data_IF_079634073222
#
_entry.id   IF_079634073222
#
_cell.length_a   1.000
_cell.length_b   1.000
_cell.length_c   1.000
_cell.angle_alpha   90.00
_cell.angle_beta   90.00
_cell.angle_gamma   90.00
#
_symmetry.space_group_name_H-M   'P 1'
#
loop_
_entity.id
_entity.type
_entity.pdbx_description
1 polymer ?
#
# COMPACT_ATOMS: atom_id res chain seq x y z
N UNK A 1 19.99 -1.03 4.08
CA UNK A 1 19.27 -0.08 3.79
C UNK A 1 18.54 -0.32 4.93
N UNK A 2 18.01 0.80 5.56
CA UNK A 2 17.51 0.61 6.83
C UNK A 2 15.77 1.64 6.35
N UNK A 3 14.74 0.39 6.59
CA UNK A 3 13.04 0.77 6.17
C UNK A 3 12.52 1.25 7.54
N UNK A 4 11.68 2.70 7.51
CA UNK A 4 11.64 2.76 8.17
C UNK A 4 10.34 2.35 8.83
N UNK A 5 9.97 2.55 10.10
CA UNK A 5 8.81 2.54 11.34
C UNK A 5 7.95 2.84 11.19
N UNK A 6 6.47 2.14 10.74
CA UNK A 6 5.34 3.00 10.75
C UNK A 6 4.89 3.68 11.29
N UNK A 7 5.19 4.13 12.41
CA UNK A 7 5.16 5.32 13.03
C UNK A 7 6.35 6.43 12.79
N UNK A 8 7.22 6.24 12.17
CA UNK A 8 8.31 7.28 11.60
C UNK A 8 7.34 7.63 10.57
N UNK A 9 6.84 6.67 9.37
CA UNK A 9 5.97 6.79 8.41
C UNK A 9 4.81 8.46 8.43
N UNK A 10 4.20 7.45 9.44
CA UNK A 10 2.99 8.30 9.65
C UNK A 10 3.62 9.71 10.48
N UNK A 11 4.23 9.86 11.05
CA UNK A 11 5.13 11.49 11.80
C UNK A 11 5.20 12.21 10.81
N UNK A 12 6.20 11.52 9.19
CA UNK A 12 6.59 12.31 8.00
C UNK A 12 5.62 12.31 7.21
N UNK A 13 4.31 11.74 7.50
CA UNK A 13 3.23 12.17 6.06
C UNK A 13 2.10 12.98 6.82
N UNK A 14 2.23 12.93 8.23
CA UNK A 14 1.26 13.97 8.83
C UNK A 14 0.12 13.21 9.96
N UNK A 15 -0.26 12.13 9.33
CA UNK A 15 -1.51 10.92 9.45
C UNK A 15 -1.31 10.04 8.90
N UNK A 16 -2.26 8.89 10.02
CA UNK A 16 -2.19 7.56 9.42
C UNK A 16 -3.80 7.32 8.63
N UNK A 17 -3.62 7.04 7.38
CA UNK A 17 -5.12 6.83 6.34
C UNK A 17 -4.66 5.13 6.02
N UNK A 18 -6.25 4.95 5.54
CA UNK A 18 -6.12 3.71 4.79
C UNK A 18 -4.92 3.70 3.85
N UNK A 19 -4.88 4.52 3.13
CA UNK A 19 -4.32 4.10 1.89
C UNK A 19 -2.84 4.13 2.24
N UNK A 20 -1.72 5.22 3.52
CA UNK A 20 -0.65 5.23 3.64
C UNK A 20 -0.07 4.14 4.77
N UNK A 21 -1.54 3.02 5.23
CA UNK A 21 -1.23 1.55 5.31
C UNK A 21 -1.08 0.79 4.32
N UNK A 22 -1.76 0.60 3.46
CA UNK A 22 -1.69 -0.15 2.19
C UNK A 22 -0.44 0.18 1.74
N UNK A 23 -0.02 1.05 1.50
CA UNK A 23 1.21 1.37 1.04
C UNK A 23 2.50 1.09 1.92
N UNK A 24 2.40 1.40 3.18
CA UNK A 24 3.20 0.57 4.27
C UNK A 24 3.92 -0.93 3.85
N UNK A 25 1.97 -1.94 3.65
CA UNK A 25 2.09 -2.90 3.90
C UNK A 25 2.54 -3.49 2.48
N UNK A 26 2.05 -2.76 1.39
CA UNK A 26 2.71 -3.27 0.15
C UNK A 26 4.40 -3.82 0.64
N UNK A 27 5.11 -1.98 0.64
CA UNK A 27 6.35 -1.82 1.15
C UNK A 27 7.18 -3.13 2.03
N UNK A 28 6.39 -3.96 3.07
CA UNK A 28 6.90 -4.62 3.66
C UNK A 28 7.21 -6.14 2.97
N UNK A 29 5.86 -6.37 1.94
CA UNK A 29 6.31 -7.36 0.87
C UNK A 29 7.28 -7.44 -0.04
N UNK A 30 7.36 -6.11 -0.32
CA UNK A 30 8.60 -5.78 -1.16
C UNK A 30 10.01 -5.96 -0.55
N UNK A 31 10.02 -5.48 0.79
CA UNK A 31 10.97 -5.54 1.59
C UNK A 31 11.45 -7.23 1.88
N UNK A 32 10.46 -8.35 2.06
CA UNK A 32 10.86 -9.34 2.29
C UNK A 32 11.47 -9.93 1.23
N UNK A 33 11.04 -9.93 -0.24
CA UNK A 33 11.33 -9.99 -1.62
C UNK A 33 12.66 -9.89 -1.72
N UNK A 34 12.95 -8.85 -1.51
CA UNK A 34 14.19 -8.05 -1.67
C UNK A 34 15.05 -8.99 -1.03
N UNK A 35 14.88 -9.36 0.15
CA UNK A 35 16.00 -9.67 1.17
C UNK A 35 15.61 -11.26 0.63
N UNK A 36 14.76 -12.02 0.46
CA UNK A 36 15.02 -13.36 0.39
C UNK A 36 15.86 -13.85 -1.07
N UNK A 37 16.00 -12.80 -2.27
CA UNK A 37 16.50 -12.79 -3.33
C UNK A 37 17.92 -12.19 -3.51
N UNK A 38 17.93 -11.67 -2.25
CA UNK A 38 19.20 -10.93 -2.25
C UNK A 38 19.41 -9.77 -3.37
N UNK A 39 18.33 -9.29 -3.75
CA UNK A 39 18.24 -8.11 -4.65
C UNK A 39 19.22 -6.65 -4.42
N UNK A 40 20.07 -6.44 -5.51
CA UNK A 40 20.88 -5.19 -5.24
C UNK A 40 20.50 -4.35 -5.92
N UNK A 41 19.80 -4.22 -6.85
CA UNK A 41 19.37 -3.08 -7.91
C UNK A 41 17.81 -3.19 -8.22
N UNK A 42 17.11 -2.28 -7.67
CA UNK A 42 15.68 -2.61 -7.76
C UNK A 42 14.93 -0.88 -7.94
N UNK A 43 13.81 -0.79 -8.41
CA UNK A 43 12.82 0.39 -8.20
C UNK A 43 11.00 -0.25 -8.36
N UNK A 44 10.77 0.56 -7.47
CA UNK A 44 9.33 0.55 -7.01
C UNK A 44 8.46 1.11 -7.82
N UNK A 45 7.39 0.65 -8.75
CA UNK A 45 6.39 1.88 -9.51
C UNK A 45 5.43 1.67 -8.63
N UNK A 46 4.45 2.72 -8.27
CA UNK A 46 2.82 2.63 -7.84
C UNK A 46 2.32 3.41 -8.74
N UNK A 47 1.28 3.19 -9.18
CA UNK A 47 0.32 3.52 -10.34
C UNK A 47 -0.72 3.95 -9.69
N UNK A 48 -0.47 5.20 -9.10
CA UNK A 48 -1.12 6.17 -8.12
C UNK A 48 0.00 6.98 -7.52
N UNK A 49 -0.97 8.41 -7.42
CA UNK A 49 0.41 9.31 -6.85
C UNK A 49 -0.48 9.79 -5.09
N UNK A 50 -0.77 9.10 -5.09
CA UNK A 50 -1.99 8.95 -3.14
C UNK A 50 -0.59 8.57 -2.13
N UNK A 51 -1.20 8.53 -1.04
CA UNK A 51 -0.81 8.30 0.20
C UNK A 51 -0.06 6.64 0.65
N UNK A 52 -0.79 5.71 -0.17
CA UNK A 52 0.33 4.69 -0.62
C UNK A 52 1.54 4.90 -1.39
N UNK A 53 1.64 5.35 -2.53
CA UNK A 53 2.64 6.13 -3.02
C UNK A 53 4.13 6.53 -2.13
N UNK A 54 3.15 7.60 -1.00
CA UNK A 54 4.09 8.39 0.14
C UNK A 54 4.66 7.40 0.58
N UNK A 55 4.20 6.32 0.99
CA UNK A 55 4.76 5.53 2.13
C UNK A 55 5.72 4.72 1.81
N UNK A 56 5.57 4.56 0.47
CA UNK A 56 7.24 3.72 -0.10
C UNK A 56 8.33 4.81 -0.25
N UNK A 57 8.17 5.78 -0.97
CA UNK A 57 9.55 6.75 -0.84
C UNK A 57 9.63 6.72 0.71
N UNK A 58 8.34 7.35 1.65
CA UNK A 58 8.79 7.31 2.95
C UNK A 58 9.80 6.34 3.81
N UNK A 59 9.42 5.08 3.14
CA UNK A 59 9.62 3.23 3.79
C UNK A 59 11.23 3.83 3.10
N UNK A 60 12.19 4.70 2.12
CA UNK A 60 13.02 4.90 1.65
C UNK A 60 13.08 3.80 0.08
N UNK A 61 12.60 3.43 -0.53
CA UNK A 61 12.56 2.49 -1.96
C UNK A 61 12.94 3.96 -2.80
N UNK A 62 13.65 3.31 -3.65
CA UNK A 62 13.50 4.08 -4.92
C UNK A 62 12.54 3.94 -5.58
N UNK A 63 11.51 4.85 -5.95
CA UNK A 63 10.41 4.45 -6.35
C UNK A 63 9.77 5.91 -7.97
N UNK A 64 8.83 5.48 -8.24
CA UNK A 64 7.90 6.47 -9.24
C UNK A 64 6.32 5.92 -9.18
N UNK A 65 6.08 7.04 -9.56
CA UNK A 65 4.21 7.15 -9.50
C UNK A 65 3.69 7.30 -10.58
N UNK A 66 3.02 6.50 -11.16
CA UNK A 66 2.02 6.74 -12.47
C UNK A 66 0.99 7.46 -12.52
N UNK A 67 0.41 8.06 -13.09
CA UNK A 67 -1.27 8.28 -12.67
C UNK A 67 -2.16 7.30 -13.18
N UNK A 68 -2.49 6.50 -12.78
CA UNK A 68 -3.17 5.30 -13.06
C UNK A 68 -4.65 5.33 -12.11
N UNK A 69 -4.70 5.91 -11.09
CA UNK A 69 -5.40 5.47 -9.72
C UNK A 69 -5.85 4.27 -9.83
N UNK A 70 -5.18 3.68 -9.56
CA UNK A 70 -4.61 2.15 -9.35
C UNK A 70 -3.93 1.78 -8.08
N UNK A 71 -4.64 0.76 -7.24
CA UNK A 71 -3.68 0.52 -6.05
C UNK A 71 -2.84 -0.66 -6.13
N UNK A 72 -2.37 -0.19 -7.47
CA UNK A 72 -1.35 -1.47 -7.66
C UNK A 72 0.13 -0.38 -7.37
N UNK A 73 0.95 -1.63 -6.91
CA UNK A 73 2.77 -1.61 -6.87
C UNK A 73 3.65 -2.73 -7.45
N UNK A 74 4.47 -2.61 -8.02
CA UNK A 74 5.54 -3.20 -8.58
C UNK A 74 6.57 -3.39 -8.26
N UNK A 75 7.60 -4.14 -8.00
CA UNK A 75 8.81 -4.21 -7.94
C UNK A 75 9.52 -4.76 -9.36
N UNK A 76 10.71 -3.69 -9.99
CA UNK A 76 11.17 -3.58 -11.05
C UNK A 76 12.49 -4.45 -10.89
N UNK A 77 12.97 -5.28 -11.84
CA UNK A 77 14.70 -5.06 -11.65
C UNK A 77 15.16 -3.75 -12.63
N UNK A 78 16.57 -3.79 -12.79
CA UNK A 78 17.62 -2.78 -13.33
C UNK A 78 17.27 -2.75 -14.83
N UNK A 79 16.43 -3.67 -15.43
CA UNK A 79 15.78 -4.23 -16.88
C UNK A 79 14.63 -3.02 -16.70
N UNK A 80 13.93 -3.17 -15.97
CA UNK A 80 12.24 -2.66 -15.85
C UNK A 80 11.34 -3.59 -15.84
N UNK A 81 12.02 -4.98 -15.46
CA UNK A 81 11.19 -6.27 -16.02
C UNK A 81 10.33 -6.38 -14.51
N UNK A 82 9.47 -6.87 -14.21
CA UNK A 82 8.28 -6.69 -13.61
C UNK A 82 9.00 -8.42 -12.70
N UNK A 83 9.48 -7.74 -11.35
CA UNK A 83 9.77 -9.24 -10.08
C UNK A 83 8.77 -9.89 -9.61
N UNK A 84 8.03 -8.51 -8.83
CA UNK A 84 6.90 -8.97 -8.03
C UNK A 84 5.36 -7.50 -7.97
N UNK A 85 4.62 -8.19 -8.21
CA UNK A 85 3.22 -7.59 -8.98
C UNK A 85 2.02 -7.37 -7.54
N UNK A 86 1.68 -6.36 -6.75
CA UNK A 86 0.76 -6.12 -5.99
C UNK A 86 -0.40 -5.42 -6.05
N UNK A 87 -1.68 -6.50 -6.68
CA UNK A 87 -2.69 -5.53 -6.75
C UNK A 87 -3.94 -5.55 -5.24
N UNK A 88 -4.14 -4.23 -5.07
CA UNK A 88 -4.82 -4.05 -3.41
C UNK A 88 -6.20 -4.57 -3.79
N UNK A 89 -6.54 -5.77 -2.68
CA UNK A 89 -7.73 -6.11 -3.03
C UNK A 89 -8.92 -5.00 -3.18
N UNK A 90 -10.17 -5.25 -3.59
CA UNK A 90 -11.00 -4.24 -3.66
C UNK A 90 -11.96 -3.98 -2.12
N UNK A 91 -11.72 -5.44 -1.45
CA UNK A 91 -12.46 -5.24 -0.20
C UNK A 91 -11.68 -4.30 0.90
N UNK A 92 -10.15 -4.43 0.74
CA UNK A 92 -9.80 -3.32 1.44
C UNK A 92 -9.42 -1.44 0.87
N UNK A 93 -9.26 -1.55 -0.43
CA UNK A 93 -9.42 0.02 -1.41
C UNK A 93 -10.73 0.75 -1.00
N UNK A 94 -12.05 0.30 -0.92
CA UNK A 94 -13.06 0.73 -0.75
C UNK A 94 -13.48 1.06 0.27
N UNK A 95 -13.91 2.33 0.55
CA UNK A 95 -14.19 2.47 2.25
C UNK A 95 -15.36 1.93 2.35
N UNK A 96 -15.88 1.53 3.77
CA UNK A 96 -17.66 1.12 4.05
C UNK A 96 -18.47 1.76 3.47
N UNK A 97 -19.79 1.46 3.36
CA UNK A 97 -20.62 2.17 2.79
C UNK A 97 -20.98 3.43 4.16
N UNK A 98 -21.39 2.94 4.79
CA UNK A 98 -21.66 4.24 6.34
C UNK A 98 -20.11 5.32 6.29
N UNK A 99 -19.37 4.77 6.19
CA UNK A 99 -17.84 5.66 6.41
C UNK A 99 -18.18 6.45 5.21
N UNK A 100 -18.70 6.17 4.07
CA UNK A 100 -18.84 7.23 3.15
C UNK A 100 -19.89 7.98 3.32
N UNK A 101 -20.84 7.79 3.90
CA UNK A 101 -21.74 8.57 4.09
C UNK A 101 -21.83 9.64 4.99
N UNK A 102 -21.03 8.57 5.91
CA UNK A 102 -20.41 10.10 7.13
C UNK A 102 -19.43 11.09 6.54
N UNK A 103 -18.40 10.57 5.93
CA UNK A 103 -17.93 11.13 5.13
C UNK A 103 -18.75 12.71 4.59
N UNK A 104 -19.88 11.78 4.12
CA UNK A 104 -20.37 13.33 3.04
C UNK A 104 -21.01 14.09 4.02
N UNK A 105 -21.71 14.03 5.31
CA UNK A 105 -22.19 14.36 6.12
C UNK A 105 -21.12 15.57 6.61
N UNK A 106 -19.88 15.26 6.93
CA UNK A 106 -18.57 15.80 6.99
C UNK A 106 -18.18 16.99 6.40
N UNK A 107 -18.17 16.72 4.54
CA UNK A 107 -17.70 17.53 3.79
C UNK A 107 -18.99 18.98 3.46
N UNK A 108 -20.32 18.42 3.84
CA UNK A 108 -21.56 19.10 4.07
C UNK A 108 -21.84 19.83 5.03
N UNK A 109 -21.23 19.63 6.20
CA UNK A 109 -21.28 20.30 8.11
C UNK A 109 -22.47 19.54 7.82
N UNK A 110 -22.88 18.61 8.23
CA UNK A 110 -24.12 18.37 8.65
C UNK A 110 -24.30 17.01 9.45
N UNK A 111 -22.89 17.06 10.18
CA UNK A 111 -22.57 16.12 10.77
C UNK A 111 -22.60 16.56 12.56
N UNK A 112 -23.93 15.29 13.59
CA UNK A 112 -23.75 14.92 14.22
C UNK A 112 -22.20 14.68 15.31
N UNK A 113 -22.27 15.21 16.66
CA UNK A 113 -21.04 14.51 17.76
C UNK A 113 -21.62 13.42 17.63
N UNK A 114 -22.42 12.62 17.36
CA UNK A 114 -22.32 10.51 17.42
C UNK A 114 -21.50 10.64 16.71
N UNK A 115 -22.01 11.26 15.03
CA UNK A 115 -21.99 10.36 14.11
C UNK A 115 -20.61 10.30 13.54
N UNK A 116 -19.91 12.04 14.03
CA UNK A 116 -18.41 12.12 13.96
C UNK A 116 -17.75 11.19 14.82
N UNK A 117 -17.79 10.67 16.65
CA UNK A 117 -17.73 9.49 16.43
C UNK A 117 -17.90 8.23 16.07
N UNK A 118 -18.57 7.93 15.59
CA UNK A 118 -18.79 6.87 14.62
C UNK A 118 -17.98 6.85 13.58
N UNK A 119 -17.41 7.83 12.75
CA UNK A 119 -16.84 7.94 11.64
C UNK A 119 -15.46 8.12 11.99
N UNK A 120 -14.96 7.66 13.20
CA UNK A 120 -13.60 7.85 13.91
C UNK A 120 -13.64 6.55 14.35
N UNK A 121 -14.54 6.25 14.54
CA UNK A 121 -14.09 4.21 15.15
C UNK A 121 -14.42 3.33 14.13
N UNK A 122 -15.05 3.75 12.72
CA UNK A 122 -14.94 3.42 11.27
C UNK A 122 -13.72 3.39 10.67
N UNK A 123 -13.12 4.49 10.62
CA UNK A 123 -11.84 4.68 10.01
C UNK A 123 -10.82 4.06 10.80
N UNK A 124 -10.84 3.84 12.16
CA UNK A 124 -9.76 3.28 12.70
C UNK A 124 -9.48 1.48 12.72
N UNK A 125 -10.92 1.48 12.47
CA UNK A 125 -11.64 -0.53 12.47
C UNK A 125 -11.07 -0.44 10.90
N UNK A 126 -10.67 0.27 9.57
CA UNK A 126 -10.35 0.19 8.25
C UNK A 126 -9.15 -0.14 8.47
N UNK A 127 -8.18 1.14 8.77
CA UNK A 127 -6.65 1.17 8.83
C UNK A 127 -6.44 0.25 9.77
N UNK A 128 -7.06 -0.33 11.20
CA UNK A 128 -6.69 -1.55 11.50
C UNK A 128 -6.89 -3.16 11.14
N UNK A 129 -7.86 -3.18 10.02
CA UNK A 129 -8.33 -4.41 9.15
C UNK A 129 -6.71 -4.37 8.29
N UNK A 130 -6.53 -3.28 7.92
CA UNK A 130 -5.67 -3.25 6.95
C UNK A 130 -4.14 -3.51 7.69
N UNK A 131 -4.19 -3.01 8.78
CA UNK A 131 -2.46 -3.17 9.46
C UNK A 131 -2.77 -4.50 9.61
N UNK A 132 -3.75 -5.22 10.17
CA UNK A 132 -3.73 -6.98 10.83
C UNK A 132 -3.81 -7.67 9.65
N UNK A 133 -4.62 -7.44 8.07
CA UNK A 133 -4.91 -8.21 6.74
C UNK A 133 -3.97 -9.20 6.51
N UNK A 134 -3.39 -10.57 7.05
CA UNK A 134 -2.01 -11.24 6.01
C UNK A 134 -2.19 -10.63 4.44
N UNK A 135 -0.96 -10.62 4.52
CA UNK A 135 -0.23 -10.63 2.88
C UNK A 135 -1.63 -11.03 1.70
N UNK A 136 -1.37 -12.39 1.76
CA UNK A 136 -2.74 -12.61 -0.01
C UNK A 136 -3.78 -12.77 0.58
N UNK A 137 -4.52 -11.82 1.66
CA UNK A 137 -5.46 -11.46 1.58
C UNK A 137 -5.76 -9.91 1.56
N UNK A 138 -4.58 -8.91 1.51
CA UNK A 138 -4.75 -7.71 1.51
C UNK A 138 -4.66 -7.62 0.07
N UNK A 139 -3.71 -8.65 -0.92
CA UNK A 139 -3.17 -8.15 -2.15
C UNK A 139 -3.59 -9.62 -2.95
N UNK A 140 -3.90 -9.70 -4.17
CA UNK A 140 -3.24 -10.19 -5.39
C UNK A 140 -2.33 -10.47 -5.51
N UNK A 141 -1.17 -11.10 -5.49
CA UNK A 141 -0.01 -11.38 -5.58
C UNK A 141 0.60 -12.18 -6.94
N UNK A 142 1.51 -11.86 -7.90
CA UNK A 142 2.00 -12.28 -8.86
C UNK A 142 3.05 -11.83 -8.76
N UNK A 143 4.30 -12.39 -9.79
CA UNK A 143 5.42 -12.29 -10.18
C UNK A 143 6.23 -13.26 -10.44
N UNK A 144 7.34 -13.52 -11.34
CA UNK A 144 8.52 -14.41 -11.64
C UNK A 144 9.06 -14.46 -10.03
N UNK A 145 8.76 -16.68 -10.09
CA UNK A 145 9.99 -17.17 -9.30
C UNK A 145 11.00 -16.80 -10.15
N UNK A 146 12.27 -15.97 -9.27
CA UNK A 146 13.61 -16.22 -9.99
C UNK A 146 14.42 -17.64 -9.25
N UNK A 147 14.38 -18.12 -10.49
CA UNK A 147 15.37 -19.42 -10.61
C UNK A 147 14.99 -20.80 -11.43
N UNK A 148 15.23 -20.76 -12.62
CA UNK A 148 15.55 -21.67 -13.37
C UNK A 148 15.00 -22.00 -14.93
N UNK A 149 15.44 -20.88 -15.94
CA UNK A 149 15.20 -21.51 -17.55
C UNK A 149 16.47 -21.23 -17.87
N UNK A 150 17.51 -21.97 -17.70
CA UNK A 150 18.35 -22.60 -18.61
C UNK A 150 18.73 -23.16 -18.46
N UNK A 151 17.90 -24.24 -19.64
CA UNK A 151 18.21 -24.72 -21.10
C UNK A 151 16.46 -25.58 -21.35
N UNK A 152 16.77 -25.54 -22.40
CA UNK A 152 15.81 -26.94 -23.49
C UNK A 152 15.04 -25.99 -24.26
N UNK A 153 14.80 -25.34 -25.87
CA UNK A 153 15.40 -26.68 -26.61
C UNK A 153 15.87 -25.39 -27.92
#
# INVERSE_FOLDING_TARGET
MFFAALETIVRRHGHLCPYLAIGWRAGLVFRSYIQEKALKDFTVCAYNRGCAARALELMGFPSFSEDMDEEVYTLLNARGENLLFLQTRKSFTRAPEKLRDLESKILRHTITLQEAEEYRYLYRNWVSRILAAPAHQLFLISGRKGGQDENGN
#
